data_IF_180799170457
#
_entry.id   IF_180799170457
#
_cell.length_a   1.000
_cell.length_b   1.000
_cell.length_c   1.000
_cell.angle_alpha   90.00
_cell.angle_beta   90.00
_cell.angle_gamma   90.00
#
_symmetry.space_group_name_H-M   'P 1'
#
loop_
_entity.id
_entity.type
_entity.pdbx_description
1 polymer ?
#
# COMPACT_ATOMS: atom_id res chain seq x y z
N UNK A 1 -18.49 5.06 -7.84
CA UNK A 1 -18.41 3.59 -6.66
C UNK A 1 -18.50 2.36 -7.22
N UNK A 2 -19.76 2.01 -7.28
CA UNK A 2 -19.86 0.50 -7.50
C UNK A 2 -19.07 -0.26 -8.52
N UNK A 3 -18.56 1.15 -9.58
CA UNK A 3 -17.92 1.17 -11.17
C UNK A 3 -16.73 0.47 -10.85
N UNK A 4 -15.60 0.94 -9.60
CA UNK A 4 -14.45 1.36 -9.09
C UNK A 4 -14.72 -0.42 -8.37
N UNK A 5 -15.60 -0.86 -7.41
CA UNK A 5 -15.32 -1.58 -6.51
C UNK A 5 -15.63 -2.97 -7.13
N UNK A 6 -16.12 -2.90 -8.27
CA UNK A 6 -16.43 -4.30 -9.43
C UNK A 6 -15.67 -4.70 -9.54
N UNK A 7 -14.34 -3.03 -10.63
CA UNK A 7 -13.35 -3.52 -11.63
C UNK A 7 -12.15 -3.95 -10.71
N UNK A 8 -12.04 -3.60 -9.18
CA UNK A 8 -11.05 -4.05 -8.33
C UNK A 8 -11.28 -5.54 -7.96
N UNK A 9 -12.61 -5.85 -7.99
CA UNK A 9 -12.92 -7.48 -7.57
C UNK A 9 -12.62 -8.25 -9.18
N UNK A 10 -13.27 -7.36 -10.31
CA UNK A 10 -12.60 -8.32 -11.25
C UNK A 10 -11.10 -8.24 -11.79
N UNK A 11 -10.58 -6.93 -11.70
CA UNK A 11 -9.21 -7.11 -11.58
C UNK A 11 -8.53 -8.31 -10.57
N UNK A 12 -8.43 -8.38 -9.36
CA UNK A 12 -8.61 -9.00 -8.34
C UNK A 12 -8.86 -10.35 -8.49
N UNK A 13 -9.68 -11.02 -9.44
CA UNK A 13 -10.10 -11.95 -9.37
C UNK A 13 -9.26 -12.58 -11.23
N UNK A 14 -9.13 -11.99 -11.44
CA UNK A 14 -8.13 -12.25 -13.20
C UNK A 14 -7.01 -12.41 -12.51
N UNK A 15 -6.20 -11.79 -11.48
CA UNK A 15 -4.64 -11.97 -10.87
C UNK A 15 -4.71 -13.16 -10.07
N UNK A 16 -5.83 -13.60 -9.22
CA UNK A 16 -6.11 -14.76 -8.85
C UNK A 16 -6.23 -15.86 -9.59
N UNK A 17 -7.29 -16.13 -10.54
CA UNK A 17 -7.29 -17.12 -11.66
C UNK A 17 -5.76 -16.84 -12.35
N UNK A 18 -5.05 -16.48 -12.25
CA UNK A 18 -3.42 -17.01 -13.19
C UNK A 18 -2.52 -17.64 -11.87
N UNK A 19 -3.21 -17.49 -11.02
CA UNK A 19 -2.31 -18.41 -9.60
C UNK A 19 -2.88 -19.69 -9.44
N UNK A 20 -4.47 -19.91 -9.41
CA UNK A 20 -5.72 -20.97 -9.12
C UNK A 20 -6.19 -21.51 -9.94
N UNK A 21 -6.53 -22.47 -9.90
CA UNK A 21 -7.67 -23.22 -10.67
C UNK A 21 -9.04 -23.02 -10.21
N UNK A 22 -8.91 -22.63 -8.49
CA UNK A 22 -10.06 -23.46 -7.79
C UNK A 22 -10.93 -21.81 -8.15
N UNK A 23 -12.10 -21.77 -8.14
CA UNK A 23 -13.09 -21.07 -8.02
C UNK A 23 -13.52 -21.07 -6.86
N UNK A 24 -13.58 -21.50 -6.07
CA UNK A 24 -13.58 -21.49 -4.43
C UNK A 24 -12.70 -20.44 -4.16
N UNK A 25 -11.52 -20.63 -4.18
CA UNK A 25 -10.49 -19.86 -3.29
C UNK A 25 -10.50 -18.62 -3.64
N UNK A 26 -10.93 -18.27 -4.90
CA UNK A 26 -10.73 -17.40 -5.96
C UNK A 26 -12.40 -16.20 -4.73
N UNK A 27 -13.58 -17.20 -4.94
CA UNK A 27 -14.52 -16.61 -4.61
C UNK A 27 -14.09 -16.07 -2.83
N UNK A 28 -13.63 -17.21 -2.00
CA UNK A 28 -13.21 -16.50 -0.31
C UNK A 28 -12.48 -15.71 -0.05
N UNK A 29 -11.33 -15.61 -1.47
CA UNK A 29 -10.10 -14.26 -1.53
C UNK A 29 -11.30 -13.22 -1.56
N UNK A 30 -11.99 -12.98 -2.66
CA UNK A 30 -13.00 -11.74 -2.81
C UNK A 30 -13.91 -11.61 -1.86
N UNK A 31 -14.24 -12.40 -1.06
CA UNK A 31 -15.13 -12.54 -0.05
C UNK A 31 -14.02 -11.44 1.44
N UNK A 32 -13.21 -12.26 1.31
CA UNK A 32 -12.37 -11.42 2.63
C UNK A 32 -11.85 -10.18 2.11
N UNK A 33 -11.38 -10.10 0.88
CA UNK A 33 -11.18 -8.45 0.29
C UNK A 33 -12.04 -7.44 0.54
N UNK A 34 -13.72 -7.57 -0.04
CA UNK A 34 -14.50 -6.73 0.18
C UNK A 34 -15.18 -6.54 1.86
N UNK A 35 -14.90 -7.84 2.56
CA UNK A 35 -14.90 -7.62 4.30
C UNK A 35 -13.85 -6.86 4.79
N UNK A 36 -12.93 -6.80 4.32
CA UNK A 36 -11.81 -5.82 4.90
C UNK A 36 -11.80 -4.32 3.96
N UNK A 37 -12.37 -4.33 2.94
CA UNK A 37 -12.72 -2.84 2.29
C UNK A 37 -13.63 -2.62 2.78
N UNK A 38 -14.81 -2.96 3.27
CA UNK A 38 -16.27 -2.75 3.92
C UNK A 38 -15.69 -2.28 5.40
N UNK A 39 -15.11 -3.12 6.79
CA UNK A 39 -14.33 -2.65 7.95
C UNK A 39 -13.83 -1.07 7.64
N UNK A 40 -12.84 -0.96 6.74
CA UNK A 40 -12.15 -0.04 6.53
C UNK A 40 -12.83 1.10 5.87
N UNK A 41 -13.49 1.67 5.34
CA UNK A 41 -14.65 2.28 5.15
C UNK A 41 -14.97 3.09 5.68
N UNK A 42 -14.16 4.15 6.45
CA UNK A 42 -14.89 5.42 6.84
C UNK A 42 -15.54 6.36 5.67
N UNK A 43 -16.48 7.33 6.36
CA UNK A 43 -17.48 8.38 5.52
C UNK A 43 -16.59 8.75 3.84
N UNK A 44 -15.81 8.48 4.19
CA UNK A 44 -15.30 9.32 2.88
C UNK A 44 -14.09 8.17 1.85
N UNK A 45 -15.15 7.98 0.50
CA UNK A 45 -14.08 6.98 -0.46
C UNK A 45 -14.08 7.99 -1.58
N UNK A 46 -12.98 8.14 -2.04
CA UNK A 46 -12.69 8.38 -3.33
C UNK A 46 -12.21 7.54 -4.39
N UNK A 47 -11.96 8.60 -5.95
CA UNK A 47 -11.81 7.85 -6.73
C UNK A 47 -10.24 7.01 -7.00
N UNK A 48 -9.80 8.41 -6.54
CA UNK A 48 -8.02 8.08 -6.30
C UNK A 48 -7.59 6.88 -5.23
N UNK A 49 -8.53 6.34 -4.49
CA UNK A 49 -8.56 5.23 -3.03
C UNK A 49 -8.25 4.19 -4.35
N UNK A 50 -9.60 4.03 -4.67
CA UNK A 50 -9.73 2.28 -5.77
C UNK A 50 -8.89 2.96 -6.74
N UNK A 51 -8.07 3.66 -7.46
CA UNK A 51 -6.79 3.69 -8.18
C UNK A 51 -5.55 3.27 -7.51
N UNK A 52 -5.23 3.65 -6.74
CA UNK A 52 -4.30 2.98 -5.44
C UNK A 52 -4.45 1.51 -5.27
N UNK A 53 -5.80 1.24 -4.73
CA UNK A 53 -6.32 -0.26 -4.68
C UNK A 53 -5.70 -1.02 -5.93
N UNK A 54 -6.10 -0.40 -7.08
CA UNK A 54 -5.74 -1.39 -8.32
C UNK A 54 -3.89 -1.52 -8.25
N UNK A 55 -3.47 -0.27 -7.71
CA UNK A 55 -2.02 -0.56 -8.51
C UNK A 55 -1.63 -1.68 -7.34
N UNK A 56 -1.92 -1.88 -6.08
CA UNK A 56 -1.78 -2.55 -5.11
C UNK A 56 -2.25 -3.91 -5.67
N UNK A 57 -3.08 -4.30 -5.86
CA UNK A 57 -3.56 -5.56 -6.95
C UNK A 57 -2.18 -5.84 -7.61
N UNK A 58 -2.02 -5.01 -8.25
CA UNK A 58 -0.89 -5.50 -9.54
C UNK A 58 0.50 -5.81 -8.66
N UNK A 59 1.15 -5.00 -7.35
CA UNK A 59 2.00 -5.53 -6.96
C UNK A 59 1.84 -6.54 -5.70
N UNK A 60 0.78 -6.98 -5.60
CA UNK A 60 0.60 -7.88 -5.32
C UNK A 60 0.88 -9.14 -6.19
N UNK A 61 0.16 -9.09 -7.39
CA UNK A 61 0.27 -10.17 -8.11
C UNK A 61 2.00 -10.31 -8.55
N UNK A 62 2.57 -9.42 -9.04
CA UNK A 62 4.08 -9.64 -9.33
C UNK A 62 4.67 -10.35 -8.28
N UNK A 63 4.63 -10.22 -6.94
CA UNK A 63 5.54 -10.41 -5.94
C UNK A 63 4.97 -12.45 -6.19
N UNK A 64 3.93 -12.78 -6.64
CA UNK A 64 3.89 -14.37 -7.09
C UNK A 64 5.09 -14.94 -7.95
N UNK A 65 4.76 -13.80 -8.90
CA UNK A 65 5.56 -14.25 -10.60
C UNK A 65 6.19 -13.07 -10.81
N UNK A 66 7.62 -13.83 -10.86
CA UNK A 66 8.82 -12.88 -11.00
C UNK A 66 8.71 -12.37 -12.44
N UNK A 67 8.24 -13.16 -13.71
CA UNK A 67 7.55 -13.01 -15.03
C UNK A 67 7.65 -11.76 -15.15
N UNK A 68 6.23 -10.88 -14.54
CA UNK A 68 5.55 -9.68 -14.62
C UNK A 68 7.11 -8.15 -13.68
N UNK A 69 7.89 -8.83 -13.22
CA UNK A 69 8.62 -7.80 -12.86
C UNK A 69 9.09 -6.63 -13.84
N UNK A 70 9.22 -6.94 -15.33
CA UNK A 70 9.10 -5.79 -16.15
C UNK A 70 8.06 -4.47 -16.04
N UNK A 71 7.21 -5.35 -15.72
CA UNK A 71 5.75 -4.13 -15.09
C UNK A 71 5.68 -3.39 -14.07
N UNK A 72 6.65 -3.09 -13.11
CA UNK A 72 6.63 -2.72 -11.95
C UNK A 72 7.35 -1.89 -12.18
N UNK A 73 8.21 -1.09 -13.18
CA UNK A 73 8.63 0.46 -13.48
C UNK A 73 7.42 0.76 -14.42
N UNK A 74 6.28 0.59 -15.11
CA UNK A 74 5.43 1.60 -15.75
C UNK A 74 4.71 1.47 -15.08
N UNK A 75 3.91 0.36 -14.21
CA UNK A 75 2.81 0.53 -13.05
C UNK A 75 3.10 1.60 -11.84
N UNK A 76 4.69 1.68 -11.50
CA UNK A 76 4.74 2.47 -10.48
C UNK A 76 5.31 3.98 -10.74
N UNK A 77 5.76 4.18 -12.14
CA UNK A 77 5.74 5.57 -12.64
C UNK A 77 4.12 5.86 -13.33
N UNK A 78 3.35 5.29 -13.01
CA UNK A 78 1.60 6.06 -13.60
C UNK A 78 0.98 5.99 -11.60
N UNK A 79 1.44 5.03 -10.63
CA UNK A 79 1.25 5.18 -9.47
C UNK A 79 1.64 6.73 -8.70
N UNK A 80 2.83 6.84 -9.10
CA UNK A 80 3.77 8.29 -8.91
C UNK A 80 2.66 9.38 -8.64
N UNK A 81 1.69 9.49 -10.03
CA UNK A 81 1.09 10.85 -10.25
C UNK A 81 -0.43 10.82 -9.13
N UNK A 82 -0.91 9.36 -9.09
CA UNK A 82 -2.12 9.13 -8.12
C UNK A 82 -1.18 9.53 -6.69
N UNK A 83 -0.38 8.53 -5.67
CA UNK A 83 -0.08 8.90 -4.65
C UNK A 83 1.70 8.34 -4.36
N UNK A 84 2.09 9.37 -3.28
CA UNK A 84 3.36 8.93 -2.64
C UNK A 84 3.93 7.62 -2.08
N UNK A 85 2.65 6.86 -1.70
CA UNK A 85 3.14 5.77 -1.54
C UNK A 85 3.60 4.79 -2.60
N UNK A 86 3.51 5.18 -3.41
CA UNK A 86 4.22 4.57 -5.07
C UNK A 86 5.82 4.60 -4.56
N UNK A 87 6.34 5.87 -3.95
CA UNK A 87 7.53 5.86 -3.28
C UNK A 87 8.23 4.64 -2.13
N UNK A 88 6.92 4.70 -1.59
CA UNK A 88 7.59 3.50 -0.96
C UNK A 88 7.38 2.33 -0.96
N UNK A 89 7.07 2.11 -2.32
CA UNK A 89 6.80 0.32 -3.15
C UNK A 89 8.19 0.63 -3.95
N UNK A 90 8.47 1.31 -4.59
CA UNK A 90 9.64 1.37 -5.46
C UNK A 90 10.54 1.51 -4.58
N UNK A 91 10.74 1.91 -3.09
CA UNK A 91 11.88 1.60 -2.20
C UNK A 91 12.05 0.14 -1.85
N UNK A 92 10.93 -0.40 -1.09
CA UNK A 92 10.68 -2.10 -1.29
C UNK A 92 11.15 -2.99 -2.11
N UNK A 93 10.88 -2.66 -3.54
CA UNK A 93 10.87 -3.45 -4.86
C UNK A 93 12.67 -3.11 -4.64
N UNK A 94 13.51 -2.03 -5.27
CA UNK A 94 14.69 -1.94 -4.77
C UNK A 94 15.39 -2.75 -3.50
N UNK A 95 14.94 -2.89 -2.50
CA UNK A 95 15.37 -3.80 -1.46
C UNK A 95 15.19 -5.48 -1.67
N UNK A 96 13.61 -5.49 -1.96
CA UNK A 96 13.73 -7.34 -2.62
C UNK A 96 14.76 -7.48 -3.78
N UNK A 97 15.21 -6.89 -4.41
CA UNK A 97 15.71 -6.95 -5.68
C UNK A 97 17.55 -7.74 -4.97
N UNK A 98 17.88 -6.08 -4.42
CA UNK A 98 19.26 -6.61 -3.32
C UNK A 98 19.31 -7.53 -2.64
N UNK A 99 18.19 -8.02 -1.54
CA UNK A 99 18.39 -8.90 -1.02
C UNK A 99 18.71 -10.16 -1.38
N UNK A 100 17.84 -10.44 -2.91
CA UNK A 100 17.82 -11.70 -4.11
C UNK A 100 19.34 -11.59 -4.85
N UNK A 101 19.99 -10.07 -4.87
CA UNK A 101 21.15 -10.35 -6.21
C UNK A 101 22.62 -9.42 -5.08
N UNK A 102 22.73 -9.87 -4.04
CA UNK A 102 23.76 -9.50 -2.92
C UNK A 102 24.45 -8.82 -3.49
N UNK A 103 25.34 -8.16 -4.69
CA UNK A 103 25.43 -7.74 -5.77
C UNK A 103 25.41 -6.54 -6.07
N UNK A 104 25.83 -5.64 -5.57
CA UNK A 104 25.21 -3.77 -6.30
C UNK A 104 25.37 -3.63 -7.17
N UNK A 105 26.56 -3.83 -7.99
CA UNK A 105 27.37 -3.31 -9.24
C UNK A 105 26.57 -4.42 -10.24
N UNK A 106 25.96 -5.90 -10.18
CA UNK A 106 25.39 -6.50 -10.95
C UNK A 106 23.62 -5.79 -10.92
N UNK A 107 23.38 -5.96 -9.66
CA UNK A 107 22.32 -4.93 -9.78
C UNK A 107 21.85 -3.31 -10.36
N UNK A 108 22.64 -2.73 -10.36
CA UNK A 108 22.85 -1.36 -11.29
C UNK A 108 23.07 -1.40 -12.55
N UNK A 109 23.17 -3.04 -13.20
CA UNK A 109 23.12 -3.55 -14.46
C UNK A 109 21.94 -3.75 -15.09
N UNK A 110 20.86 -3.73 -13.83
CA UNK A 110 19.32 -4.14 -14.63
C UNK A 110 18.90 -3.15 -14.85
N UNK A 111 18.14 -3.22 -15.89
CA UNK A 111 17.50 -2.49 -16.22
C UNK A 111 16.31 -1.98 -15.55
N UNK A 112 15.91 -2.70 -14.47
CA UNK A 112 14.58 -2.62 -13.59
C UNK A 112 14.98 -1.61 -12.36
N UNK A 113 15.97 -1.94 -12.50
CA UNK A 113 16.68 -1.03 -10.92
C UNK A 113 16.95 0.49 -11.47
N UNK A 114 17.46 0.96 -12.37
CA UNK A 114 17.93 1.58 -12.89
C UNK A 114 15.84 2.34 -13.31
N UNK A 115 15.38 1.87 -14.09
CA UNK A 115 13.94 2.42 -13.94
C UNK A 115 13.19 2.55 -12.58
N UNK A 116 13.69 1.51 -11.53
CA UNK A 116 12.72 2.13 -10.37
C UNK A 116 13.59 3.86 -9.57
N UNK A 117 15.08 3.44 -10.06
CA UNK A 117 15.57 4.15 -9.34
C UNK A 117 15.15 6.10 -9.83
N UNK A 118 14.91 5.59 -11.16
CA UNK A 118 14.66 6.95 -12.21
C UNK A 118 13.29 7.20 -11.32
N UNK A 119 12.28 6.15 -11.72
CA UNK A 119 10.89 6.43 -11.21
C UNK A 119 10.94 7.23 -9.19
N UNK A 120 12.09 6.74 -8.74
CA UNK A 120 12.37 7.48 -7.06
C UNK A 120 12.60 9.16 -7.08
N UNK A 121 13.42 9.29 -8.37
CA UNK A 121 14.00 10.93 -8.81
C UNK A 121 12.95 11.30 -8.94
N UNK A 122 12.00 10.83 -10.01
CA UNK A 122 11.25 11.69 -11.00
C UNK A 122 10.23 11.75 -9.62
N UNK A 123 9.63 10.85 -9.18
CA UNK A 123 8.71 10.90 -8.22
C UNK A 123 8.77 11.83 -7.15
N UNK A 124 10.16 11.99 -6.58
CA UNK A 124 10.63 12.98 -5.56
C UNK A 124 10.42 14.49 -6.08
N UNK A 125 11.02 14.46 -6.94
CA UNK A 125 10.79 15.67 -7.87
C UNK A 125 9.77 16.58 -8.09
N UNK A 126 8.68 15.47 -8.57
CA UNK A 126 7.05 15.66 -9.10
C UNK A 126 6.45 15.84 -7.73
N UNK A 127 6.69 15.51 -6.85
CA UNK A 127 6.05 15.45 -5.48
C UNK A 127 6.25 16.80 -4.55
N UNK A 128 7.69 17.34 -4.93
CA UNK A 128 8.22 18.65 -4.62
C UNK A 128 7.58 20.00 -5.64
N UNK A 129 7.33 19.66 -6.91
CA UNK A 129 7.15 20.47 -7.96
C UNK A 129 5.61 20.61 -7.51
N UNK A 130 5.01 19.80 -7.54
CA UNK A 130 3.29 19.59 -7.50
C UNK A 130 3.29 20.47 -6.10
N UNK A 131 3.72 19.67 -4.77
CA UNK A 131 3.09 20.98 -3.79
C UNK A 131 4.11 22.38 -4.28
N UNK A 132 4.52 22.49 -4.46
CA UNK A 132 5.17 23.89 -4.18
C UNK A 132 4.87 25.07 -5.08
N UNK A 133 4.32 24.56 -6.52
CA UNK A 133 3.51 25.07 -7.51
C UNK A 133 1.87 25.04 -7.70
N UNK A 134 1.49 24.30 -7.58
CA UNK A 134 0.10 23.66 -7.37
C UNK A 134 -0.63 24.16 -6.47
N UNK A 135 -0.20 23.65 -5.45
CA UNK A 135 -0.77 24.05 -3.87
C UNK A 135 -0.64 24.83 -2.93
N UNK A 136 0.83 25.85 -3.22
CA UNK A 136 1.01 27.10 -2.51
C UNK A 136 0.30 27.89 -3.05
N UNK A 137 -0.10 28.22 -4.38
CA UNK A 137 -0.93 29.27 -5.10
C UNK A 137 -2.48 29.20 -4.59
N UNK A 138 -3.08 28.14 -3.99
CA UNK A 138 -4.62 27.78 -3.92
C UNK A 138 -4.70 28.48 -2.73
N UNK A 139 -3.81 28.23 -1.28
CA UNK A 139 -4.33 28.61 -0.41
C UNK A 139 -4.13 30.11 0.15
N UNK A 140 -3.32 30.95 -0.71
CA UNK A 140 -3.15 32.12 -0.57
C UNK A 140 -4.11 33.18 -0.71
N UNK A 141 -4.83 32.89 -1.76
CA UNK A 141 -5.98 33.43 -2.54
C UNK A 141 -7.34 32.93 -2.10
N UNK A 142 -7.54 31.80 -1.45
CA UNK A 142 -8.89 31.20 -1.14
C UNK A 142 -9.35 30.50 0.11
N UNK A 143 -8.44 30.80 1.60
CA UNK A 143 -8.44 31.13 2.70
C UNK A 143 -8.77 29.63 2.87
N UNK A 144 -7.98 28.39 2.31
CA UNK A 144 -7.72 27.03 2.81
C UNK A 144 -7.11 26.76 4.26
N UNK A 145 -8.04 26.42 5.12
CA UNK A 145 -7.51 26.22 6.56
C UNK A 145 -6.54 25.43 6.35
N UNK A 146 -5.60 26.06 7.27
CA UNK A 146 -4.09 25.11 8.27
C UNK A 146 -3.25 23.83 7.69
N UNK A 147 -3.79 23.66 6.28
CA UNK A 147 -2.81 22.71 6.01
C UNK A 147 -1.10 23.45 5.09
N UNK A 148 -1.51 24.71 5.32
CA UNK A 148 -0.40 25.60 4.57
C UNK A 148 0.74 26.01 5.89
N UNK A 149 1.01 25.49 6.90
CA UNK A 149 1.69 25.51 8.04
C UNK A 149 3.07 24.26 7.39
N UNK A 150 2.59 23.45 6.66
CA UNK A 150 3.61 22.27 6.53
C UNK A 150 3.78 22.34 5.04
N UNK A 151 4.99 22.98 5.04
CA UNK A 151 6.15 23.71 3.99
C UNK A 151 6.78 22.63 3.72
N UNK A 152 7.09 21.57 3.78
CA UNK A 152 7.91 20.28 3.99
C UNK A 152 7.22 18.80 4.49
N UNK A 153 6.80 17.88 2.90
CA UNK A 153 6.85 16.84 3.20
C UNK A 153 5.35 16.46 3.70
N UNK A 154 4.18 17.78 4.06
CA UNK A 154 2.51 17.30 3.97
C UNK A 154 2.33 17.70 5.07
N UNK A 155 1.29 18.53 5.57
CA UNK A 155 0.18 18.62 6.06
C UNK A 155 0.17 17.49 7.74
N UNK A 156 0.10 16.22 7.13
CA UNK A 156 0.42 15.09 8.10
C UNK A 156 1.80 14.71 9.09
N UNK A 157 2.77 15.36 8.54
CA UNK A 157 4.50 14.59 8.99
C UNK A 157 4.94 15.94 9.89
N UNK A 158 4.34 17.37 10.34
CA UNK A 158 5.50 17.89 11.47
C UNK A 158 4.40 17.77 12.53
N UNK A 159 3.27 17.68 12.52
CA UNK A 159 2.41 17.68 14.11
C UNK A 159 2.16 16.03 14.40
N UNK A 160 2.99 14.58 14.52
CA UNK A 160 2.48 13.96 14.90
C UNK A 160 2.37 13.85 16.09
N UNK A 161 2.81 14.43 17.13
CA UNK A 161 2.41 14.90 18.62
C UNK A 161 0.68 15.07 18.25
N UNK A 162 0.22 15.90 17.81
CA UNK A 162 -1.22 16.94 17.56
C UNK A 162 -1.87 15.35 17.10
N UNK A 163 -1.68 14.86 16.52
CA UNK A 163 -2.38 13.48 15.57
C UNK A 163 -2.05 12.63 16.69
N UNK A 164 -1.22 12.00 17.55
CA UNK A 164 -1.47 11.03 18.80
C UNK A 164 -2.39 11.06 19.93
N UNK A 165 -2.58 13.06 20.17
CA UNK A 165 -3.45 13.72 21.17
C UNK A 165 -4.75 13.22 20.58
N UNK A 166 -5.07 13.36 19.53
CA UNK A 166 -6.07 12.71 18.56
C UNK A 166 -7.20 11.35 18.99
N UNK A 167 -5.77 10.18 18.64
CA UNK A 167 -6.07 9.04 18.96
C UNK A 167 -6.73 8.50 20.72
N UNK A 168 -6.10 9.55 21.97
CA UNK A 168 -6.29 9.87 23.23
C UNK A 168 -7.56 10.34 23.59
N UNK A 169 -7.88 11.67 22.47
CA UNK A 169 -8.79 12.50 22.79
C UNK A 169 -10.22 12.19 21.54
N UNK A 170 -10.26 11.49 21.12
CA UNK A 170 -11.16 11.74 20.15
C UNK A 170 -12.55 10.44 19.81
N UNK A 171 -12.82 10.79 18.63
CA UNK A 171 -13.52 9.41 18.67
C UNK A 171 -13.19 8.03 19.57
N UNK A 172 -13.32 7.76 20.67
CA UNK A 172 -12.36 6.78 20.91
C UNK A 172 -12.35 5.15 20.43
N UNK A 173 -13.66 5.10 20.40
CA UNK A 173 -14.10 3.30 20.09
C UNK A 173 -13.82 3.38 18.70
N UNK A 174 -13.97 3.99 17.41
CA UNK A 174 -13.48 3.56 15.90
C UNK A 174 -12.19 3.85 16.29
N UNK A 175 -11.39 4.53 16.85
CA UNK A 175 -9.66 4.53 16.99
C UNK A 175 -9.61 3.60 17.82
N UNK A 176 -9.80 3.17 18.63
CA UNK A 176 -9.65 1.67 19.39
C UNK A 176 -9.79 0.46 18.33
N UNK A 177 -10.69 0.64 17.80
CA UNK A 177 -10.83 -0.60 16.78
C UNK A 177 -9.76 -0.79 15.65
N UNK A 178 -9.53 0.20 15.01
CA UNK A 178 -8.42 0.52 14.12
C UNK A 178 -7.11 -0.02 14.95
N UNK A 179 -7.16 0.29 15.98
CA UNK A 179 -4.99 -0.17 16.62
C UNK A 179 -5.41 -1.65 16.75
N UNK A 180 -7.06 -1.59 17.44
CA UNK A 180 -6.94 -3.12 17.72
C UNK A 180 -7.01 -4.22 16.42
N UNK A 181 -7.39 -3.71 15.29
CA UNK A 181 -7.13 -4.58 13.99
C UNK A 181 -6.25 -4.80 13.74
N UNK A 182 -5.31 -3.58 13.71
CA UNK A 182 -3.63 -3.38 13.33
C UNK A 182 -3.03 -4.52 13.85
N UNK A 183 -3.11 -4.33 15.47
CA UNK A 183 -2.73 -5.24 16.18
C UNK A 183 -3.05 -6.82 15.90
N UNK A 184 -4.10 -6.99 15.64
CA UNK A 184 -4.33 -8.56 14.92
C UNK A 184 -3.50 -8.42 13.93
N UNK A 185 -3.32 -7.95 13.02
CA UNK A 185 -2.82 -8.17 11.53
C UNK A 185 -1.08 -8.61 12.07
N UNK A 186 -0.39 -7.58 13.39
CA UNK A 186 0.76 -7.65 13.48
C UNK A 186 0.90 -9.54 14.14
N UNK A 187 -0.26 -9.55 15.69
CA UNK A 187 0.24 -10.84 15.68
C UNK A 187 -0.01 -11.83 14.75
N UNK A 188 -1.08 -11.67 13.70
CA UNK A 188 -1.13 -12.33 12.94
C UNK A 188 0.45 -12.68 12.36
N UNK A 189 0.72 -11.43 11.66
CA UNK A 189 2.28 -11.66 10.59
C UNK A 189 3.42 -12.06 12.05
N UNK A 190 3.63 -12.29 12.91
CA UNK A 190 4.21 -12.11 13.96
C UNK A 190 4.41 -13.49 14.02
N UNK A 191 3.25 -14.44 14.46
CA UNK A 191 3.57 -15.82 15.16
C UNK A 191 3.35 -16.37 13.61
N UNK A 192 2.75 -16.07 12.71
CA UNK A 192 3.09 -17.26 11.35
C UNK A 192 4.43 -16.91 10.42
N UNK A 193 4.91 -15.81 10.91
CA UNK A 193 6.07 -15.48 10.25
C UNK A 193 7.34 -16.39 9.99
N UNK A 194 7.60 -17.35 11.44
CA UNK A 194 8.69 -18.51 10.91
C UNK A 194 8.21 -19.63 9.87
N UNK A 195 7.04 -19.71 9.93
CA UNK A 195 6.16 -20.72 8.82
C UNK A 195 6.24 -20.77 7.39
N UNK A 196 6.13 -18.65 7.52
CA UNK A 196 5.92 -18.47 5.84
C UNK A 196 7.36 -18.77 4.91
N UNK A 197 6.62 -18.48 3.70
CA UNK A 197 7.49 -19.01 2.38
C UNK A 197 8.20 -17.29 2.06
N UNK A 198 9.06 -17.47 1.05
CA UNK A 198 9.45 -16.11 0.61
C UNK A 198 8.67 -15.28 0.28
N UNK A 199 7.64 -15.55 -0.64
CA UNK A 199 6.44 -14.82 -0.83
C UNK A 199 5.69 -14.32 -0.05
N UNK A 200 5.40 -15.28 0.90
CA UNK A 200 4.86 -14.67 2.38
C UNK A 200 5.26 -13.73 3.61
N UNK A 201 6.74 -14.06 3.29
CA UNK A 201 7.26 -13.02 3.49
C UNK A 201 7.61 -11.46 3.23
N UNK A 202 7.73 -11.70 1.82
CA UNK A 202 7.54 -10.87 0.98
C UNK A 202 6.70 -9.54 1.48
N UNK A 203 5.20 -10.06 1.06
CA UNK A 203 4.20 -9.69 1.49
C UNK A 203 3.66 -9.09 3.23
N UNK A 204 4.21 -9.85 4.06
CA UNK A 204 4.18 -9.05 5.16
C UNK A 204 5.17 -8.18 5.32
N UNK A 205 6.19 -7.63 4.87
CA UNK A 205 7.05 -6.96 4.59
C UNK A 205 6.38 -5.76 4.09
N UNK A 206 5.55 -6.14 2.61
CA UNK A 206 4.97 -4.95 2.48
C UNK A 206 4.20 -4.50 3.09
N UNK A 207 3.41 -5.02 3.30
CA UNK A 207 2.81 -4.66 4.51
C UNK A 207 2.77 -3.47 6.11
N UNK A 208 3.97 -4.16 6.19
CA UNK A 208 4.69 -3.40 7.18
C UNK A 208 5.20 -2.16 6.90
N UNK A 209 5.58 -2.10 5.39
CA UNK A 209 6.13 -1.01 5.56
C UNK A 209 5.01 0.19 4.82
N UNK A 210 4.24 -0.16 4.52
CA UNK A 210 2.75 0.56 4.02
C UNK A 210 2.29 1.06 5.44
N UNK A 211 2.02 0.14 6.35
CA UNK A 211 1.63 0.65 7.52
C UNK A 211 2.43 1.84 8.51
N UNK A 212 3.69 1.59 8.30
CA UNK A 212 5.11 2.27 8.87
C UNK A 212 4.66 3.60 9.22
N UNK A 213 4.33 4.37 8.22
CA UNK A 213 4.10 5.82 7.80
C UNK A 213 3.06 6.19 8.54
N UNK A 214 1.99 5.67 8.83
CA UNK A 214 0.67 5.73 9.65
C UNK A 214 1.02 5.94 11.06
N UNK A 215 2.52 5.14 11.90
CA UNK A 215 2.31 5.12 13.03
C UNK A 215 3.35 6.74 13.52
N UNK A 216 4.56 6.55 12.20
CA UNK A 216 5.80 7.73 12.66
C UNK A 216 4.68 8.72 12.22
N UNK A 217 3.79 9.34 11.72
CA UNK A 217 2.78 10.58 11.48
C UNK A 217 1.34 10.93 12.42
N UNK A 218 1.23 9.68 12.99
CA UNK A 218 0.40 9.73 14.00
C UNK A 218 -1.24 9.87 13.04
N UNK A 219 -1.23 9.24 12.00
CA UNK A 219 -2.57 9.82 11.19
C UNK A 219 -3.55 8.52 11.11
N UNK A 220 -3.76 7.63 12.43
CA UNK A 220 -4.26 6.52 12.50
C UNK A 220 -5.95 6.64 12.22
N UNK A 221 -6.41 7.53 12.31
CA UNK A 221 -8.09 8.22 11.90
C UNK A 221 -7.72 8.30 10.10
N UNK A 222 -7.20 8.10 9.81
CA UNK A 222 -6.90 8.29 8.09
C UNK A 222 -7.09 6.98 7.54
N UNK A 223 -8.26 5.96 7.30
CA UNK A 223 -8.74 4.84 7.10
C UNK A 223 -7.77 4.44 5.80
N UNK A 224 -8.34 5.22 4.57
CA UNK A 224 -7.47 4.82 3.37
C UNK A 224 -6.25 4.47 3.36
N UNK A 225 -5.51 5.42 4.31
CA UNK A 225 -3.78 5.04 4.60
C UNK A 225 -3.54 3.42 4.86
N UNK A 226 -4.66 2.63 4.96
CA UNK A 226 -4.68 1.03 5.50
C UNK A 226 -4.88 0.29 3.67
N UNK A 227 -5.30 1.17 2.97
CA UNK A 227 -6.15 0.13 1.89
C UNK A 227 -4.93 -0.89 1.06
N UNK A 228 -3.65 0.40 0.86
CA UNK A 228 -2.59 -0.74 0.40
C UNK A 228 -2.39 -1.94 0.73
N UNK A 229 -2.20 -1.59 2.51
CA UNK A 229 -1.55 -2.69 3.77
C UNK A 229 -3.09 -4.00 3.24
N UNK A 230 -4.47 -3.42 2.75
CA UNK A 230 -5.34 -4.54 3.23
C UNK A 230 -5.36 -5.46 1.79
N UNK A 231 -5.04 -4.84 0.88
CA UNK A 231 -4.71 -5.44 -0.51
C UNK A 231 -3.74 -6.23 -0.68
N UNK A 232 -2.79 -5.97 0.21
CA UNK A 232 -1.72 -6.86 0.46
C UNK A 232 -1.44 -8.36 1.27
N UNK A 233 -2.39 -7.53 2.75
CA UNK A 233 -2.93 -8.89 3.44
C UNK A 233 -3.92 -9.99 2.80
N UNK A 234 -4.52 -9.43 2.03
CA UNK A 234 -5.40 -10.07 0.97
C UNK A 234 -5.04 -11.33 0.87
N UNK A 235 -3.42 -11.05 -0.50
CA UNK A 235 -2.44 -11.72 -0.80
C UNK A 235 -1.85 -12.59 -0.12
N UNK A 236 -1.56 -12.34 0.86
CA UNK A 236 -1.26 -12.88 2.21
C UNK A 236 -2.18 -14.38 2.82
N UNK A 237 -3.33 -13.64 2.73
CA UNK A 237 -4.25 -14.68 3.51
C UNK A 237 -4.41 -15.57 2.54
N UNK A 238 -4.87 -15.56 1.07
CA UNK A 238 -4.89 -16.20 0.05
C UNK A 238 -4.00 -17.25 -0.02
N UNK A 239 -2.52 -17.15 -0.47
CA UNK A 239 -1.40 -17.77 -0.62
C UNK A 239 -1.28 -18.88 0.89
N UNK A 240 -1.58 -18.21 1.90
CA UNK A 240 -1.67 -19.50 2.82
C UNK A 240 -3.11 -20.52 3.11
N UNK A 241 -4.28 -20.03 2.69
CA UNK A 241 -5.35 -21.39 2.35
C UNK A 241 -4.49 -21.63 1.45
N UNK A 242 -3.48 -21.79 0.54
CA UNK A 242 -3.20 -22.53 -0.69
C UNK A 242 -2.48 -24.00 -0.03
N UNK A 243 -1.57 -23.84 0.84
CA UNK A 243 -0.57 -24.40 1.81
C UNK A 243 -1.71 -25.46 2.75
N UNK A 244 -2.63 -25.96 2.74
CA UNK A 244 -3.38 -26.37 3.47
C UNK A 244 -4.03 -27.42 2.90
N UNK A 245 -4.10 -27.48 1.61
CA UNK A 245 -4.66 -27.92 0.62
C UNK A 245 -3.97 -29.33 -0.74
N UNK A 246 -2.57 -29.16 -0.36
CA UNK A 246 -1.27 -29.70 -1.23
C UNK A 246 -0.50 -30.56 0.03
N UNK A 247 -1.03 -30.87 1.54
CA UNK A 247 -0.37 -32.37 2.10
C UNK A 247 -2.53 -32.80 2.79
#
# INVERSE_FOLDING_TARGET
MIFFVTFNNLLLAVCLSNMTNSKQKILNTLIIFNALLIISQDVWLYVWDFIDISFFIFYGFILFKDEYLKYLVPINFLHIFNRESALIMAVFFLLLMYTKDKNFTKLFKNNYVIGLIFNLTFGVLYTYFSRKILFIRQSDYTGGGQDLENNFLGGNWVTPLYNYNSLYNGETLANTLILLSLLLVFIFIFKNYKSFESVQKNLSLGVFLNILPVFIFGIFTETRQYFPSLVLLTYLIFSKINLKQET
#
